data_IF_700230123261
#
_entry.id   IF_700230123261
#
_cell.length_a   1.000
_cell.length_b   1.000
_cell.length_c   1.000
_cell.angle_alpha   90.00
_cell.angle_beta   90.00
_cell.angle_gamma   90.00
#
_symmetry.space_group_name_H-M   'P 1'
#
loop_
_entity.id
_entity.type
_entity.pdbx_description
1 polymer ?
#
# COMPACT_ATOMS: atom_id res chain seq x y z
N UNK A 1 1.79 0.55 -10.07
CA UNK A 1 3.10 0.58 -9.02
C UNK A 1 2.12 2.16 -8.62
N UNK A 2 1.96 2.36 -7.23
CA UNK A 2 1.31 3.59 -6.64
C UNK A 2 2.31 3.95 -5.16
N UNK A 3 2.55 5.17 -4.82
CA UNK A 3 3.25 5.50 -3.85
C UNK A 3 2.24 6.13 -2.91
N UNK A 4 2.65 5.88 -1.76
CA UNK A 4 1.67 6.20 -0.70
C UNK A 4 2.01 7.34 0.26
N UNK A 5 1.68 8.53 0.77
CA UNK A 5 1.93 9.16 1.86
C UNK A 5 2.37 8.53 3.32
N UNK A 6 3.11 8.95 3.57
CA UNK A 6 3.36 8.16 5.46
C UNK A 6 2.92 9.41 6.02
N UNK A 7 2.24 8.77 6.83
CA UNK A 7 1.87 10.05 8.29
C UNK A 7 3.32 10.45 8.84
N UNK A 8 3.43 11.72 8.96
CA UNK A 8 4.65 12.63 9.96
C UNK A 8 4.97 11.47 10.79
N UNK A 9 6.15 11.00 10.77
CA UNK A 9 6.61 9.94 11.80
C UNK A 9 5.94 8.54 12.09
N UNK A 10 5.43 8.38 11.28
CA UNK A 10 4.55 6.73 11.19
C UNK A 10 5.89 5.67 10.79
N UNK A 11 6.71 6.57 10.04
CA UNK A 11 7.72 5.91 9.01
C UNK A 11 9.01 4.66 10.49
N UNK A 12 8.28 5.24 11.29
CA UNK A 12 9.44 4.27 12.21
C UNK A 12 8.46 3.07 12.66
N UNK A 13 6.89 2.83 12.28
CA UNK A 13 6.42 1.52 12.24
C UNK A 13 6.86 0.86 11.44
N UNK A 14 7.33 1.20 10.51
CA UNK A 14 8.03 0.23 9.38
C UNK A 14 9.61 0.26 9.13
N UNK A 15 9.72 0.89 9.42
CA UNK A 15 11.39 0.64 9.35
C UNK A 15 12.50 -0.65 9.89
N UNK A 16 12.81 -0.75 9.24
CA UNK A 16 13.95 -2.07 9.20
C UNK A 16 12.84 -3.28 9.22
N UNK A 17 13.12 -4.39 9.81
CA UNK A 17 11.99 -5.25 9.70
C UNK A 17 10.84 -5.35 10.11
N UNK A 18 10.44 -3.99 10.64
CA UNK A 18 9.12 -3.74 10.92
C UNK A 18 8.20 -4.19 9.64
N UNK A 19 8.41 -3.87 8.92
CA UNK A 19 7.13 -3.95 7.59
C UNK A 19 7.24 -5.14 7.21
N UNK A 20 8.48 -5.87 7.44
CA UNK A 20 8.52 -7.41 7.08
C UNK A 20 6.97 -8.19 8.38
N UNK A 21 7.47 -7.72 9.27
CA UNK A 21 6.55 -8.45 10.25
C UNK A 21 5.59 -7.92 10.39
N UNK A 22 4.97 -6.63 9.55
CA UNK A 22 3.43 -6.34 9.85
C UNK A 22 2.57 -6.85 8.28
N UNK A 23 3.78 -7.28 7.46
CA UNK A 23 3.11 -7.54 6.05
C UNK A 23 3.04 -9.37 6.11
N UNK A 24 3.60 -10.17 7.38
CA UNK A 24 3.59 -11.02 7.51
C UNK A 24 2.24 -11.61 8.62
N UNK A 25 1.76 -10.46 9.50
CA UNK A 25 0.61 -10.70 10.36
C UNK A 25 -0.59 -10.33 9.46
N UNK A 26 -0.25 -9.48 8.27
CA UNK A 26 -1.76 -9.57 7.79
C UNK A 26 -1.89 -10.63 6.12
N UNK A 27 -0.81 -10.60 5.98
CA UNK A 27 -0.70 -11.26 4.62
C UNK A 27 -0.16 -12.71 5.11
N UNK A 28 0.51 -13.50 5.99
CA UNK A 28 1.44 -14.55 6.12
C UNK A 28 2.86 -14.40 5.34
N UNK A 29 3.30 -15.37 4.68
CA UNK A 29 4.74 -15.37 4.13
C UNK A 29 4.49 -14.30 3.63
N UNK A 30 5.96 -13.86 3.52
CA UNK A 30 6.36 -12.59 2.94
C UNK A 30 7.69 -12.88 2.48
N UNK A 31 8.08 -12.39 1.35
CA UNK A 31 9.97 -12.80 1.31
C UNK A 31 10.06 -11.66 0.69
N UNK A 32 11.94 -11.52 0.98
CA UNK A 32 12.87 -10.12 1.02
C UNK A 32 12.91 -10.29 -0.81
N UNK A 33 12.83 -9.16 -1.78
CA UNK A 33 13.14 -8.78 -2.93
C UNK A 33 13.87 -7.51 -2.81
N UNK A 34 15.45 -7.47 -3.01
CA UNK A 34 16.31 -6.56 -3.06
C UNK A 34 15.93 -5.43 -1.84
N UNK A 35 15.29 -4.48 -2.50
CA UNK A 35 15.13 -3.38 -1.21
C UNK A 35 13.88 -3.25 -0.85
N UNK A 36 12.89 -4.26 -1.63
CA UNK A 36 11.54 -4.47 -1.08
C UNK A 36 11.09 -6.11 0.08
N UNK A 37 9.76 -5.60 0.07
CA UNK A 37 9.25 -7.07 0.27
C UNK A 37 8.37 -7.61 -0.89
N UNK A 38 8.12 -8.98 -1.03
CA UNK A 38 6.37 -10.00 -1.99
C UNK A 38 5.81 -10.52 -1.13
N UNK A 39 4.60 -10.31 -1.45
CA UNK A 39 3.56 -11.04 -0.78
C UNK A 39 3.10 -12.06 -2.59
N UNK A 40 2.93 -13.40 -2.63
CA UNK A 40 2.62 -13.72 -3.83
C UNK A 40 1.43 -15.01 -2.89
N UNK A 41 0.56 -14.78 -4.12
CA UNK A 41 -1.03 -16.04 -4.18
C UNK A 41 -1.45 -15.88 -2.83
N UNK A 42 -1.97 -14.96 -2.01
CA UNK A 42 -2.57 -14.56 -1.07
C UNK A 42 -3.98 -14.12 -1.53
N UNK A 43 -5.27 -14.66 -1.20
CA UNK A 43 -6.50 -14.52 -1.25
C UNK A 43 -6.48 -13.83 -3.11
N UNK A 44 -6.86 -12.61 -3.26
CA UNK A 44 -7.16 -12.06 -4.62
C UNK A 44 -5.87 -11.78 -5.20
N UNK A 45 -4.83 -11.99 -4.48
CA UNK A 45 -3.38 -11.11 -4.86
C UNK A 45 -2.78 -12.05 -5.49
N UNK A 46 -2.28 -11.57 -6.52
CA UNK A 46 -1.23 -13.06 -7.11
C UNK A 46 0.19 -12.50 -6.75
N UNK A 47 0.62 -10.67 -6.80
CA UNK A 47 1.62 -10.49 -6.55
C UNK A 47 1.61 -9.33 -6.06
N UNK A 48 2.08 -8.58 -4.64
CA UNK A 48 2.35 -7.78 -4.73
C UNK A 48 3.85 -7.33 -3.62
N UNK A 49 4.18 -6.42 -4.65
CA UNK A 49 5.96 -5.60 -3.98
C UNK A 49 5.42 -4.88 -2.92
N UNK A 50 6.18 -4.39 -1.90
CA UNK A 50 5.76 -3.28 -1.42
C UNK A 50 7.76 -2.74 -0.94
N UNK A 51 7.61 -1.27 -0.91
CA UNK A 51 8.97 -0.93 -0.53
C UNK A 51 8.72 0.62 0.14
N UNK A 52 9.59 0.68 1.17
CA UNK A 52 9.41 1.86 2.30
C UNK A 52 10.79 3.00 1.02
N UNK A 53 9.99 3.94 0.85
CA UNK A 53 10.69 5.69 0.23
C UNK A 53 10.92 6.20 1.66
N UNK A 54 12.41 5.84 1.84
CA UNK A 54 12.80 6.80 2.91
C UNK A 54 11.42 6.78 3.85
N UNK A 55 11.80 8.33 4.74
CA UNK A 55 10.70 8.45 5.88
C UNK A 55 9.28 9.22 5.87
N UNK A 56 9.25 9.11 4.43
CA UNK A 56 7.89 9.86 3.38
C UNK A 56 6.82 9.35 2.86
N UNK A 57 7.25 8.31 2.11
CA UNK A 57 6.54 7.49 1.17
C UNK A 57 6.88 5.79 1.44
N UNK A 58 5.50 5.01 1.34
CA UNK A 58 5.25 3.67 0.33
C UNK A 58 5.21 3.23 -0.71
N UNK A 59 6.03 2.72 -1.14
CA UNK A 59 5.47 2.25 -2.92
C UNK A 59 4.98 0.82 -2.38
N UNK A 60 3.70 0.72 -3.37
CA UNK A 60 2.94 -0.28 -3.61
C UNK A 60 2.47 -1.08 -4.98
N UNK A 61 2.95 -2.38 -5.40
CA UNK A 61 2.50 -2.56 -6.73
C UNK A 61 1.98 -3.94 -6.14
N UNK A 62 0.49 -3.78 -6.91
CA UNK A 62 -0.70 -4.97 -6.39
C UNK A 62 -0.81 -4.91 -7.99
N UNK A 63 -0.82 -6.93 -8.22
CA UNK A 63 -1.73 -7.63 -9.08
C UNK A 63 -3.02 -8.36 -8.67
N UNK A 64 -3.63 -8.16 -9.21
CA UNK A 64 -5.03 -9.23 -8.60
C UNK A 64 -5.51 -10.05 -9.21
N UNK A 65 -5.99 -10.93 -9.15
CA UNK A 65 -6.85 -12.19 -9.77
C UNK A 65 -8.56 -11.48 -9.88
N UNK A 66 -8.66 -10.64 -10.69
CA UNK A 66 -10.40 -10.44 -11.40
C UNK A 66 -11.26 -11.83 -11.51
N UNK A 67 -10.16 -13.40 -11.37
CA UNK A 67 -11.50 -14.22 -11.32
C UNK A 67 -11.97 -15.33 -9.70
N UNK A 68 -11.52 -14.29 -8.72
CA UNK A 68 -11.75 -15.10 -7.61
C UNK A 68 -13.49 -14.39 -7.14
N UNK A 69 -13.61 -15.47 -6.33
CA UNK A 69 -15.09 -14.78 -5.35
C UNK A 69 -15.20 -13.76 -5.13
N UNK A 70 -16.29 -13.02 -5.16
CA UNK A 70 -16.53 -11.41 -4.70
C UNK A 70 -16.32 -11.74 -3.17
N UNK A 71 -16.46 -12.27 -2.27
CA UNK A 71 -16.31 -12.69 -0.76
C UNK A 71 -14.45 -12.65 -0.61
N UNK A 72 -13.81 -13.49 -1.46
CA UNK A 72 -12.31 -13.25 -1.70
C UNK A 72 -11.93 -12.14 -2.51
N UNK A 73 -12.17 -11.51 -2.84
CA UNK A 73 -12.09 -9.88 -3.26
C UNK A 73 -12.30 -9.33 -2.20
N UNK A 74 -13.53 -8.64 -1.34
CA UNK A 74 -13.94 -8.24 -0.54
C UNK A 74 -12.61 -8.68 0.55
N UNK A 75 -12.48 -10.14 1.44
CA UNK A 75 -11.60 -9.77 2.49
C UNK A 75 -9.89 -9.58 1.74
N UNK A 76 -10.27 -9.72 0.60
CA UNK A 76 -8.77 -9.24 0.04
C UNK A 76 -8.35 -7.84 0.24
N UNK A 77 -9.26 -6.81 -0.38
CA UNK A 77 -9.33 -5.43 -0.05
C UNK A 77 -9.44 -4.82 1.51
N UNK A 78 -9.77 -5.74 2.15
CA UNK A 78 -10.42 -5.12 3.70
C UNK A 78 -8.89 -5.77 4.61
N UNK A 79 -8.34 -6.70 3.84
CA UNK A 79 -6.70 -6.97 4.61
C UNK A 79 -6.10 -5.85 4.05
N UNK A 80 -5.84 -5.46 2.83
CA UNK A 80 -4.88 -4.77 1.99
C UNK A 80 -5.21 -3.16 2.63
N UNK A 81 -6.65 -3.07 2.84
CA UNK A 81 -6.66 -1.23 3.57
C UNK A 81 -6.19 -1.65 4.89
N UNK A 82 -6.85 -2.58 5.85
CA UNK A 82 -5.75 -2.88 6.98
C UNK A 82 -4.44 -3.05 6.81
N UNK A 83 -3.56 -3.07 5.81
CA UNK A 83 -2.33 -2.74 5.83
C UNK A 83 -1.65 -1.39 5.42
N UNK A 84 -2.46 -0.71 4.96
CA UNK A 84 -1.99 0.31 4.11
C UNK A 84 -2.42 0.98 5.55
N UNK A 85 -3.24 1.23 6.23
CA UNK A 85 -3.60 1.91 7.19
C UNK A 85 -2.27 1.58 8.60
N UNK A 86 -2.18 0.48 9.00
CA UNK A 86 -1.08 0.59 9.72
C UNK A 86 0.20 0.48 8.93
N UNK A 87 0.65 0.91 7.98
CA UNK A 87 1.65 0.89 7.29
C UNK A 87 2.26 2.42 7.33
N UNK A 88 0.81 3.65 6.83
CA UNK A 88 1.02 4.74 6.78
C UNK A 88 0.57 5.59 7.41
N UNK A 89 -0.45 4.95 8.15
CA UNK A 89 -0.97 5.76 9.67
C UNK A 89 -2.51 6.70 8.97
N UNK A 90 -3.06 5.98 7.80
CA UNK A 90 -4.04 6.57 7.04
C UNK A 90 -5.10 5.50 6.85
N UNK A 91 -6.07 6.12 7.24
CA UNK A 91 -7.32 5.09 6.77
C UNK A 91 -7.58 5.45 5.02
N UNK A 92 -8.84 4.62 4.61
CA UNK A 92 -8.94 4.82 2.85
C UNK A 92 -9.23 6.40 2.58
N UNK A 93 -10.26 6.77 3.54
CA UNK A 93 -11.00 7.76 3.09
C UNK A 93 -9.76 9.09 3.06
N UNK A 94 -9.12 8.82 4.40
CA UNK A 94 -7.40 10.23 4.36
C UNK A 94 -6.72 9.97 3.12
N UNK A 95 -5.90 8.37 2.99
CA UNK A 95 -5.50 8.18 1.42
C UNK A 95 -5.65 9.09 0.46
N UNK A 96 -7.39 8.59 0.26
CA UNK A 96 -7.51 9.22 -1.02
C UNK A 96 -7.74 11.04 -0.70
N UNK A 97 -7.92 11.60 -0.01
CA UNK A 97 -7.62 13.05 -0.06
C UNK A 97 -6.19 13.62 0.20
N UNK A 98 -5.07 12.94 0.39
CA UNK A 98 -4.08 13.16 0.46
C UNK A 98 -3.51 12.43 -1.09
N UNK A 99 -4.05 11.64 -1.86
CA UNK A 99 -3.85 11.40 -3.41
C UNK A 99 -4.43 12.47 -3.80
N UNK A 100 -5.76 13.03 -3.74
CA UNK A 100 -5.95 14.31 -4.63
C UNK A 100 -5.24 15.40 -4.22
N UNK A 101 -4.59 15.89 -2.65
CA UNK A 101 -4.20 16.83 -2.79
C UNK A 101 -2.91 16.84 -3.69
N UNK A 102 -2.22 15.78 -3.75
CA UNK A 102 -0.85 15.72 -4.07
C UNK A 102 -1.47 16.01 -5.88
N UNK A 103 -2.22 15.43 -6.26
CA UNK A 103 -2.16 15.73 -7.92
C UNK A 103 -2.67 17.06 -8.04
N UNK A 104 -3.76 17.53 -7.15
CA UNK A 104 -3.67 19.61 -7.35
C UNK A 104 -2.34 20.48 -7.08
N UNK A 105 -1.53 19.67 -6.87
CA UNK A 105 -0.20 20.23 -6.62
C UNK A 105 0.77 20.37 -7.94
N UNK A 106 0.40 19.08 -8.69
CA UNK A 106 1.30 19.28 -10.25
C UNK A 106 2.13 20.75 -10.49
N UNK A 107 3.01 20.96 -10.91
CA UNK A 107 3.74 22.12 -11.15
C UNK A 107 3.17 23.09 -12.57
N UNK A 108 2.24 21.89 -13.58
CA UNK A 108 2.26 21.92 -15.19
C UNK A 108 0.77 22.52 -14.90
N UNK A 109 0.02 22.70 -13.93
CA UNK A 109 -1.23 23.50 -13.86
C UNK A 109 -2.34 22.03 -14.98
N UNK A 110 -1.80 21.10 -15.29
CA UNK A 110 -2.93 20.13 -15.49
C UNK A 110 -3.91 19.69 -14.60
N UNK A 111 -5.27 20.13 -15.39
CA UNK A 111 -6.73 20.00 -14.75
C UNK A 111 -6.34 18.53 -14.48
N UNK A 112 -5.84 18.30 -12.97
CA UNK A 112 -6.29 16.26 -13.18
C UNK A 112 -7.83 16.33 -13.24
N UNK A 113 -8.27 15.27 -13.99
CA UNK A 113 -9.86 15.19 -13.70
C UNK A 113 -10.08 14.98 -12.33
N UNK A 114 -10.87 15.56 -12.26
CA UNK A 114 -11.02 15.39 -10.45
C UNK A 114 -12.27 14.29 -10.74
N UNK A 115 -11.45 13.04 -9.73
CA UNK A 115 -11.96 11.54 -10.18
C UNK A 115 -13.19 11.52 -8.98
#
# INVERSE_FOLDING_TARGET
MRDYELRRGHWKNIDGDKLLHLMQDVFGETQKSGTGLVVENWGAITKMYVEALGKTHLRVDTVMNPKVSGDEAQKTMRAWNDFLELATGYNAKERGKRAQAEAKKTPDGVDVPDV
#
